data_IF_004487616810
#
_entry.id   IF_004487616810
#
_cell.length_a   1.000
_cell.length_b   1.000
_cell.length_c   1.000
_cell.angle_alpha   90.00
_cell.angle_beta   90.00
_cell.angle_gamma   90.00
#
_symmetry.space_group_name_H-M   'P 1'
#
loop_
_entity.id
_entity.type
_entity.pdbx_description
1 polymer ?
#
# COMPACT_ATOMS: atom_id res chain seq x y z
N UNK A 1 -28.24 -8.11 -54.15
CA UNK A 1 -29.17 -9.16 -53.39
C UNK A 1 -28.99 -8.39 -51.67
N UNK A 2 -30.23 -7.85 -51.61
CA UNK A 2 -29.71 -6.79 -49.89
C UNK A 2 -30.05 -7.91 -48.73
N UNK A 3 -29.03 -7.25 -47.85
CA UNK A 3 -29.40 -8.12 -46.73
C UNK A 3 -30.44 -6.92 -45.86
N UNK A 4 -31.43 -8.39 -45.74
CA UNK A 4 -32.65 -8.35 -44.84
C UNK A 4 -32.65 -7.87 -43.40
N UNK A 5 -33.13 -6.64 -43.06
CA UNK A 5 -32.52 -5.94 -41.67
C UNK A 5 -34.29 -6.31 -40.96
N UNK A 6 -34.07 -7.65 -40.49
CA UNK A 6 -35.20 -7.76 -39.61
C UNK A 6 -34.86 -7.07 -37.96
N UNK A 7 -36.37 -5.77 -38.05
CA UNK A 7 -35.93 -4.70 -36.95
C UNK A 7 -37.09 -5.68 -36.28
N UNK A 8 -36.16 -5.85 -34.92
CA UNK A 8 -36.83 -7.59 -33.48
C UNK A 8 -37.38 -5.75 -33.15
N UNK A 9 -38.64 -5.24 -32.87
CA UNK A 9 -39.60 -4.91 -31.68
C UNK A 9 -38.93 -4.60 -30.79
N UNK A 10 -38.90 -3.56 -30.42
CA UNK A 10 -38.76 -3.30 -29.28
C UNK A 10 -39.95 -3.15 -27.69
N UNK A 11 -39.81 -4.43 -27.55
CA UNK A 11 -41.22 -3.90 -26.59
C UNK A 11 -40.45 -3.52 -25.20
N UNK A 12 -41.02 -2.65 -25.25
CA UNK A 12 -40.77 -1.37 -23.80
C UNK A 12 -41.16 -1.74 -23.06
N UNK A 13 -40.73 -2.85 -22.08
CA UNK A 13 -41.49 -3.67 -20.80
C UNK A 13 -41.58 -1.94 -20.25
N UNK A 14 -43.17 -1.92 -19.27
CA UNK A 14 -43.06 -0.70 -18.29
C UNK A 14 -42.65 -0.71 -17.03
N UNK A 15 -41.38 -0.18 -17.39
CA UNK A 15 -40.64 -0.30 -15.65
C UNK A 15 -41.85 0.13 -14.82
N UNK A 16 -42.05 -0.49 -13.81
CA UNK A 16 -43.15 0.02 -12.66
C UNK A 16 -42.20 0.70 -11.96
N UNK A 17 -42.31 2.04 -11.36
CA UNK A 17 -41.66 3.04 -10.51
C UNK A 17 -42.23 2.36 -9.13
N UNK A 18 -41.62 1.99 -8.08
CA UNK A 18 -41.63 2.01 -7.00
C UNK A 18 -41.01 3.15 -6.29
N UNK A 19 -42.18 3.93 -5.51
CA UNK A 19 -41.58 5.22 -4.93
C UNK A 19 -40.81 4.41 -3.57
N UNK A 20 -39.22 5.47 -3.53
CA UNK A 20 -38.75 4.72 -2.25
C UNK A 20 -39.77 5.09 -0.92
N UNK A 21 -40.09 3.82 -0.37
CA UNK A 21 -40.49 4.05 0.85
C UNK A 21 -39.81 5.51 1.69
N UNK A 22 -40.52 6.14 2.16
CA UNK A 22 -40.40 7.47 3.07
C UNK A 22 -40.26 7.16 4.33
N UNK A 23 -39.42 5.79 4.69
CA UNK A 23 -39.17 5.81 6.15
C UNK A 23 -37.40 4.64 5.55
N UNK A 24 -36.38 4.54 5.23
CA UNK A 24 -35.41 3.86 4.26
C UNK A 24 -34.24 4.64 5.49
N UNK A 25 -33.51 4.75 6.47
CA UNK A 25 -32.71 5.17 7.34
C UNK A 25 -31.88 5.51 5.78
N UNK A 26 -31.10 6.43 5.30
CA UNK A 26 -29.35 6.57 3.73
C UNK A 26 -29.05 5.22 4.73
N UNK A 27 -28.00 4.25 4.19
CA UNK A 27 -26.58 4.23 5.00
C UNK A 27 -26.00 4.87 4.80
N UNK A 28 -25.47 5.65 5.74
CA UNK A 28 -24.33 6.59 6.23
C UNK A 28 -23.48 6.25 5.26
N UNK A 29 -23.18 7.59 4.06
CA UNK A 29 -22.06 7.14 3.13
C UNK A 29 -20.67 7.48 4.16
N UNK A 30 -19.82 6.23 4.12
CA UNK A 30 -18.41 5.92 4.65
C UNK A 30 -17.51 7.29 3.91
N UNK A 31 -17.60 8.40 4.30
CA UNK A 31 -16.50 9.01 3.56
C UNK A 31 -15.53 8.57 4.06
N UNK A 32 -14.48 7.48 3.48
CA UNK A 32 -13.48 7.19 3.69
C UNK A 32 -12.82 8.74 3.81
N UNK A 33 -11.94 9.09 4.91
CA UNK A 33 -11.36 10.15 4.82
C UNK A 33 -9.37 9.48 4.44
N UNK A 34 -9.63 9.91 3.68
CA UNK A 34 -8.69 10.21 2.75
C UNK A 34 -7.41 10.73 3.40
N UNK A 35 -6.63 9.82 4.58
CA UNK A 35 -5.35 10.52 5.33
C UNK A 35 -4.40 11.34 4.34
N UNK A 36 -4.55 12.69 4.05
CA UNK A 36 -3.50 13.36 3.67
C UNK A 36 -2.42 12.94 4.20
N UNK A 37 -1.34 12.26 4.22
CA UNK A 37 0.01 11.46 4.15
C UNK A 37 0.77 13.35 4.07
N UNK A 38 1.24 13.68 5.19
CA UNK A 38 2.14 14.88 5.15
C UNK A 38 3.07 14.35 3.97
N UNK A 39 3.59 15.37 2.94
CA UNK A 39 4.94 15.12 2.48
C UNK A 39 5.95 14.75 2.97
N UNK A 40 6.21 14.86 4.16
CA UNK A 40 6.95 14.94 4.94
C UNK A 40 6.40 13.76 6.47
N UNK A 41 6.23 13.24 6.01
CA UNK A 41 5.91 11.66 7.27
C UNK A 41 7.27 11.07 6.84
N UNK A 42 7.76 11.56 8.50
CA UNK A 42 9.51 11.46 8.74
C UNK A 42 8.82 9.26 9.02
N UNK A 43 8.95 8.95 7.60
CA UNK A 43 9.33 7.37 7.52
C UNK A 43 10.98 7.54 8.15
N UNK A 44 10.74 6.65 9.67
CA UNK A 44 11.87 6.08 10.11
C UNK A 44 12.30 5.23 9.50
N UNK A 45 13.97 4.73 9.39
CA UNK A 45 14.21 3.94 8.88
C UNK A 45 14.40 2.67 9.22
N UNK A 46 14.30 2.67 10.69
CA UNK A 46 14.30 1.33 11.26
C UNK A 46 12.67 0.88 11.12
N UNK A 47 11.56 2.05 10.98
CA UNK A 47 10.53 1.34 10.33
C UNK A 47 10.40 0.49 8.78
N UNK A 48 11.17 1.46 7.86
CA UNK A 48 12.02 0.52 6.61
C UNK A 48 11.91 -0.47 6.72
N UNK A 49 12.90 -0.49 7.83
CA UNK A 49 13.81 -1.92 8.09
C UNK A 49 12.70 -3.22 8.25
N UNK A 50 11.83 -2.88 9.25
CA UNK A 50 10.94 -3.86 9.50
C UNK A 50 10.23 -4.43 8.78
N UNK A 51 9.81 -3.65 7.84
CA UNK A 51 8.81 -4.15 6.20
C UNK A 51 9.66 -4.40 5.62
N UNK A 52 10.84 -4.62 5.49
CA UNK A 52 11.45 -5.45 4.04
C UNK A 52 11.61 -7.02 4.12
N UNK A 53 10.78 -7.28 3.20
CA UNK A 53 11.15 -8.54 2.54
C UNK A 53 12.61 -9.11 3.08
N UNK A 54 12.81 -10.57 3.36
CA UNK A 54 13.72 -11.01 3.26
C UNK A 54 14.50 -10.87 2.18
N UNK A 55 14.56 -10.85 0.83
CA UNK A 55 15.38 -10.86 -0.36
C UNK A 55 15.52 -9.22 -0.28
N UNK A 56 15.02 -8.40 0.20
CA UNK A 56 15.32 -6.93 0.38
C UNK A 56 16.18 -6.60 1.38
N UNK A 57 15.86 -7.19 2.34
CA UNK A 57 16.90 -7.60 3.23
C UNK A 57 18.20 -7.74 3.32
N UNK A 58 18.56 -8.64 2.38
CA UNK A 58 19.68 -9.17 1.81
C UNK A 58 20.48 -7.99 0.98
N UNK A 59 19.74 -6.97 0.19
CA UNK A 59 20.40 -6.32 -0.76
C UNK A 59 20.85 -5.26 0.15
N UNK A 60 19.53 -5.02 1.32
CA UNK A 60 19.79 -3.31 2.16
C UNK A 60 21.12 -4.14 2.53
N UNK A 61 21.28 -5.24 3.49
CA UNK A 61 22.85 -5.48 4.33
C UNK A 61 23.56 -5.28 3.22
N UNK A 62 24.04 -5.59 1.70
CA UNK A 62 24.80 -5.12 1.42
C UNK A 62 25.22 -4.21 0.87
N UNK A 63 24.23 -3.07 0.99
CA UNK A 63 24.07 -1.47 0.49
C UNK A 63 23.88 -0.90 1.53
N UNK A 64 24.42 -1.66 2.58
CA UNK A 64 23.55 -0.57 3.83
C UNK A 64 23.90 0.91 4.01
N UNK A 65 25.62 1.09 3.77
CA UNK A 65 25.57 2.39 3.51
C UNK A 65 25.52 3.49 3.18
N UNK A 66 24.64 2.64 1.94
CA UNK A 66 24.77 3.59 0.48
C UNK A 66 23.01 4.00 0.86
N UNK A 67 22.23 3.20 1.70
CA UNK A 67 20.71 3.12 1.86
C UNK A 67 21.02 4.41 2.91
N UNK A 68 21.54 4.21 4.05
CA UNK A 68 21.61 5.91 5.16
C UNK A 68 22.18 6.32 4.73
N UNK A 69 23.39 6.57 4.08
CA UNK A 69 23.35 7.43 3.05
C UNK A 69 22.20 8.69 2.39
N UNK A 70 21.12 7.84 1.46
CA UNK A 70 20.19 8.35 1.01
C UNK A 70 19.23 8.70 1.91
N UNK A 71 18.92 7.82 2.63
CA UNK A 71 17.91 8.35 4.06
C UNK A 71 18.65 9.70 4.89
N UNK A 72 20.02 9.88 5.20
CA UNK A 72 20.36 10.93 5.51
C UNK A 72 20.18 12.58 4.64
N UNK A 73 20.49 12.22 3.42
CA UNK A 73 20.03 13.00 2.50
C UNK A 73 18.83 13.83 2.31
N UNK A 74 17.81 12.32 2.08
CA UNK A 74 16.21 12.69 1.81
C UNK A 74 15.82 13.76 2.96
N UNK A 75 15.72 12.79 4.05
CA UNK A 75 15.59 13.68 5.25
C UNK A 75 16.47 14.49 6.16
N UNK A 76 17.69 14.82 5.98
CA UNK A 76 18.50 16.13 5.74
C UNK A 76 18.65 15.61 7.98
N UNK A 77 18.46 14.09 8.10
CA UNK A 77 19.25 14.03 9.81
C UNK A 77 20.20 13.00 9.93
N UNK A 78 21.17 13.24 10.35
CA UNK A 78 22.27 11.98 10.83
C UNK A 78 21.73 10.76 11.14
N UNK A 79 21.85 9.70 11.29
CA UNK A 79 21.91 8.97 12.00
C UNK A 79 22.63 8.86 13.13
N UNK A 80 22.01 8.44 14.68
CA UNK A 80 23.42 8.24 15.48
C UNK A 80 23.81 6.78 15.47
N UNK A 81 25.01 6.38 15.87
CA UNK A 81 25.17 5.21 16.07
C UNK A 81 24.43 4.25 16.10
N UNK A 82 23.98 4.34 17.50
CA UNK A 82 23.36 3.56 17.66
C UNK A 82 21.77 3.23 17.21
N UNK A 83 21.17 4.11 17.02
CA UNK A 83 19.85 3.67 14.83
C UNK A 83 20.73 2.68 13.91
N UNK A 84 21.85 3.49 13.48
CA UNK A 84 22.68 2.54 12.60
C UNK A 84 23.12 1.08 12.99
N UNK A 85 23.03 1.22 14.14
CA UNK A 85 23.06 -0.67 14.68
C UNK A 85 21.61 -1.51 14.66
N UNK A 86 21.25 -0.39 15.33
CA UNK A 86 19.24 -1.14 15.45
C UNK A 86 18.92 -1.51 13.74
N UNK A 87 19.03 -0.92 13.05
CA UNK A 87 18.39 -0.96 11.25
C UNK A 87 19.31 -2.28 11.49
N UNK A 88 20.99 -2.34 11.09
CA UNK A 88 21.29 -3.10 10.97
C UNK A 88 21.27 -4.76 11.76
N UNK A 89 20.69 -5.07 13.03
CA UNK A 89 20.42 -5.94 13.75
C UNK A 89 19.03 -6.23 13.26
N UNK A 90 18.21 -5.11 12.65
CA UNK A 90 16.75 -5.38 12.29
C UNK A 90 16.92 -6.53 11.10
N UNK A 91 17.92 -5.90 10.08
CA UNK A 91 18.19 -6.49 8.87
C UNK A 91 18.49 -7.75 8.93
N UNK A 92 19.35 -7.98 9.89
CA UNK A 92 20.44 -9.79 10.68
C UNK A 92 18.88 -10.44 10.85
N UNK A 93 18.32 -9.91 11.67
CA UNK A 93 17.16 -11.05 12.57
C UNK A 93 16.32 -11.29 11.52
N UNK A 94 15.81 -10.67 10.23
CA UNK A 94 15.09 -10.59 9.08
C UNK A 94 15.56 -12.09 8.30
N UNK A 95 16.81 -11.68 7.85
CA UNK A 95 17.50 -12.97 7.23
C UNK A 95 17.79 -14.15 7.88
N UNK A 96 18.27 -14.45 9.06
CA UNK A 96 17.92 -15.53 10.52
C UNK A 96 16.64 -16.38 10.35
N UNK A 97 15.78 -15.27 10.23
CA UNK A 97 14.36 -16.01 10.80
C UNK A 97 14.01 -16.59 9.39
N UNK A 98 14.35 -16.11 7.89
CA UNK A 98 14.09 -16.71 7.07
C UNK A 98 15.25 -17.99 6.98
N UNK A 99 16.18 -17.80 6.95
CA UNK A 99 17.49 -19.22 6.83
C UNK A 99 16.67 -20.44 8.15
N UNK A 100 16.06 -20.05 9.10
CA UNK A 100 15.35 -21.10 10.39
C UNK A 100 14.15 -21.21 10.11
N UNK A 101 13.66 -20.77 8.58
CA UNK A 101 12.13 -21.02 8.34
C UNK A 101 12.52 -21.94 7.26
N UNK A 102 13.45 -22.48 6.75
CA UNK A 102 13.66 -23.67 5.65
C UNK A 102 13.44 -25.23 5.94
N UNK A 103 11.97 -25.92 5.83
CA UNK A 103 11.87 -27.34 6.24
C UNK A 103 13.26 -27.89 6.20
#
# INVERSE_FOLDING_TARGET
>A
MAPQWSARSLFRRPRRYTPPAAGRPRPPRVRRRRRKLSPWTTVSLAEVAAHLTPRQAVVWLLNLEAMIRLYESITGRALARAERAQVEQTIRAIIARRDGAAP
#
